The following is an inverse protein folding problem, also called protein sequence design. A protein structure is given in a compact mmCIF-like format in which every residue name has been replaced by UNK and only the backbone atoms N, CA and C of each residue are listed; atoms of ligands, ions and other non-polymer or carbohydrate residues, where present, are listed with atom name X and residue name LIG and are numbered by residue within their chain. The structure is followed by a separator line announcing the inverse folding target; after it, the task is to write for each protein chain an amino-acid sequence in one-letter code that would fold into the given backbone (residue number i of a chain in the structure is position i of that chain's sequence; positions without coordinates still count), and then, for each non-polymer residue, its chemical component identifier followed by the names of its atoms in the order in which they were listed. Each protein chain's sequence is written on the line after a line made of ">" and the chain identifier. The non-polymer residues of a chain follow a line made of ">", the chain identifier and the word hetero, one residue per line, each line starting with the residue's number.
data_IF_499501874595
#
_entry.id   IF_499501874595
#
_cell.length_a   1.000
_cell.length_b   1.000
_cell.length_c   1.000
_cell.angle_alpha   90.00
_cell.angle_beta   90.00
_cell.angle_gamma   90.00
#
_symmetry.space_group_name_H-M   'P 1'
#
loop_
_entity.id
_entity.type
_entity.pdbx_description
1 polymer ?
#
# COMPACT_ATOMS: atom_id res chain seq x y z
N UNK A 1 14.81 9.16 22.61
CA UNK A 1 15.50 8.70 21.58
C UNK A 1 14.94 8.77 20.39
N UNK A 2 14.96 9.22 19.22
CA UNK A 2 14.58 8.98 17.72
C UNK A 2 15.46 8.44 16.86
N UNK A 3 15.50 7.21 16.84
CA UNK A 3 16.31 6.54 15.56
C UNK A 3 15.17 5.34 14.76
N UNK A 4 14.44 5.96 14.09
CA UNK A 4 13.71 5.43 12.77
C UNK A 4 14.42 5.15 11.94
N UNK A 5 14.38 4.44 10.90
CA UNK A 5 15.13 4.28 9.75
C UNK A 5 14.57 5.69 8.48
N UNK A 6 15.70 5.81 8.46
CA UNK A 6 15.59 7.51 7.97
C UNK A 6 14.66 7.04 6.27
N UNK A 7 13.71 6.82 6.33
CA UNK A 7 12.94 7.65 5.05
C UNK A 7 12.97 8.96 4.84
N UNK A 8 14.05 9.61 4.30
CA UNK A 8 14.11 10.71 4.04
C UNK A 8 13.37 11.08 2.71
N UNK A 9 12.18 10.89 3.16
CA UNK A 9 11.09 11.34 2.05
C UNK A 9 10.42 12.94 2.19
N UNK A 10 10.96 13.62 1.84
CA UNK A 10 9.84 15.17 2.15
C UNK A 10 9.27 15.38 0.54
N UNK A 11 8.05 15.96 1.65
CA UNK A 11 6.95 16.74 0.29
C UNK A 11 6.97 17.80 0.79
N UNK A 12 6.29 18.73 -0.25
CA UNK A 12 6.76 20.66 -0.54
C UNK A 12 5.07 20.91 -0.19
N UNK A 13 4.91 20.98 1.02
CA UNK A 13 3.85 21.40 1.32
C UNK A 13 3.90 23.25 1.73
N UNK A 14 2.69 24.02 1.26
CA UNK A 14 3.48 25.45 1.64
C UNK A 14 4.43 26.60 1.75
N UNK A 15 5.13 25.98 0.74
CA UNK A 15 6.53 26.44 0.56
C UNK A 15 7.98 25.76 1.30
N UNK A 16 7.76 25.10 2.08
CA UNK A 16 8.78 24.27 3.08
C UNK A 16 8.40 22.90 2.75
N UNK A 17 9.96 21.86 3.03
CA UNK A 17 10.61 21.00 2.90
C UNK A 17 9.08 19.80 4.01
N UNK A 18 8.36 19.43 4.11
CA UNK A 18 7.98 18.39 5.81
C UNK A 18 8.32 17.28 5.45
N UNK A 19 8.69 16.61 6.48
CA UNK A 19 9.15 14.79 6.21
C UNK A 19 7.37 14.27 6.02
N UNK A 20 7.81 13.63 4.82
CA UNK A 20 6.62 12.39 4.35
C UNK A 20 5.58 11.69 5.73
N UNK A 21 5.78 11.58 6.45
CA UNK A 21 5.14 10.78 7.52
C UNK A 21 4.93 11.87 8.66
N UNK A 22 5.59 13.31 8.80
CA UNK A 22 4.65 14.27 9.63
C UNK A 22 3.57 14.70 8.92
N UNK A 23 3.60 14.99 7.17
CA UNK A 23 2.42 15.07 6.54
C UNK A 23 1.44 13.89 6.88
N UNK A 24 1.59 12.90 6.63
CA UNK A 24 0.33 11.48 5.77
C UNK A 24 -0.23 11.45 7.52
N UNK A 25 0.59 11.66 8.87
CA UNK A 25 0.04 10.62 10.09
C UNK A 25 -1.24 10.78 10.36
N UNK A 26 -1.46 13.05 10.41
CA UNK A 26 -2.26 13.31 11.03
C UNK A 26 -3.80 13.02 9.91
N UNK A 27 -3.65 12.94 8.39
CA UNK A 27 -4.24 12.54 7.50
C UNK A 27 -5.13 11.07 7.43
N UNK A 28 -3.99 10.25 7.76
CA UNK A 28 -4.84 8.85 8.31
C UNK A 28 -5.47 8.73 9.39
N UNK A 29 -5.18 9.27 10.43
CA UNK A 29 -6.08 9.34 11.45
C UNK A 29 -6.93 10.22 11.53
N UNK A 30 -7.17 11.24 10.63
CA UNK A 30 -8.64 11.95 10.24
C UNK A 30 -9.53 11.14 9.47
N UNK A 31 -9.09 9.93 8.74
CA UNK A 31 -9.99 8.82 8.13
C UNK A 31 -9.77 9.18 6.45
N UNK A 32 -8.97 10.53 6.12
CA UNK A 32 -9.07 11.01 4.60
C UNK A 32 -8.11 10.41 3.77
N UNK A 33 -8.28 9.24 3.61
CA UNK A 33 -7.46 8.51 2.56
C UNK A 33 -7.05 9.34 1.02
N UNK A 34 -8.29 10.24 0.47
CA UNK A 34 -8.53 10.95 -0.69
C UNK A 34 -7.53 11.90 -0.82
N UNK A 35 -6.97 12.92 0.16
CA UNK A 35 -5.57 13.69 0.45
C UNK A 35 -4.57 12.63 0.20
N UNK A 36 -4.35 11.61 0.77
CA UNK A 36 -3.01 10.90 0.51
C UNK A 36 -2.74 10.32 -0.62
N UNK A 37 -3.69 9.99 -1.45
CA UNK A 37 -3.71 8.86 -2.92
C UNK A 37 -3.11 10.22 -4.18
N UNK A 38 -2.26 9.71 -4.41
CA UNK A 38 -1.67 10.07 -5.98
C UNK A 38 -2.88 10.91 -6.41
N UNK A 39 -2.74 11.55 -6.91
CA UNK A 39 -4.15 12.88 -7.35
C UNK A 39 -4.67 12.78 -9.14
N UNK A 40 -3.07 11.80 -9.29
CA UNK A 40 -2.76 11.71 -11.04
C UNK A 40 -3.95 10.32 -11.57
N UNK A 41 -4.27 9.42 -10.40
CA UNK A 41 -4.75 8.72 -10.07
C UNK A 41 -6.66 8.68 -10.25
N UNK A 42 -6.89 10.22 -10.40
CA UNK A 42 -8.49 11.19 -10.34
C UNK A 42 -9.20 10.52 -9.94
N UNK A 43 -9.27 10.25 -8.77
CA UNK A 43 -10.22 9.47 -7.97
C UNK A 43 -10.73 7.51 -8.99
N UNK A 44 -9.43 7.23 -9.69
CA UNK A 44 -10.15 5.55 -10.05
C UNK A 44 -9.28 4.53 -9.06
N UNK A 45 -9.46 5.01 -8.20
CA UNK A 45 -9.00 3.58 -7.16
C UNK A 45 -10.07 2.81 -5.98
N UNK A 46 -9.96 1.66 -5.79
CA UNK A 46 -10.64 1.56 -4.55
C UNK A 46 -9.91 1.75 -3.46
N UNK A 47 -11.34 2.18 -2.31
CA UNK A 47 -11.11 2.92 -0.83
C UNK A 47 -10.09 1.89 0.23
N UNK A 48 -11.29 0.81 -0.45
CA UNK A 48 -10.53 0.04 0.81
C UNK A 48 -9.03 -0.69 0.44
N UNK A 49 -8.48 -0.80 -0.97
CA UNK A 49 -7.38 -1.22 -1.44
C UNK A 49 -6.35 -0.10 -0.58
N UNK A 50 -6.75 0.98 -1.36
CA UNK A 50 -5.94 2.41 -0.56
C UNK A 50 -5.87 2.43 0.81
N UNK A 51 -7.06 2.46 1.22
CA UNK A 51 -6.27 1.94 3.14
C UNK A 51 -5.49 0.80 3.41
N UNK A 52 -5.91 -0.28 2.72
CA UNK A 52 -4.80 -1.09 3.27
C UNK A 52 -3.48 -1.67 2.82
N UNK A 53 -3.47 -0.85 2.08
CA UNK A 53 -1.54 -0.31 1.20
C UNK A 53 -1.33 0.49 2.07
N UNK A 54 -2.18 1.63 2.50
CA UNK A 54 -1.40 2.63 4.31
C UNK A 54 -1.15 1.79 5.34
N UNK A 55 -1.99 1.08 5.79
CA UNK A 55 -1.78 -0.25 6.64
C UNK A 55 -0.64 -0.72 6.84
N UNK A 56 -0.51 -1.52 5.19
CA UNK A 56 1.28 -1.92 5.14
C UNK A 56 2.41 -1.38 5.30
N UNK A 57 1.78 0.06 4.70
CA UNK A 57 2.72 1.19 4.74
C UNK A 57 3.71 1.38 6.37
N UNK A 58 1.96 1.60 6.86
CA UNK A 58 2.36 2.03 8.27
C UNK A 58 2.97 0.72 9.40
N UNK A 59 2.85 -0.11 8.95
CA UNK A 59 3.46 -1.18 9.78
C UNK A 59 4.77 -1.36 9.24
N UNK A 60 5.13 -1.12 8.32
CA UNK A 60 6.75 -1.45 7.63
C UNK A 60 7.60 -0.77 8.94
N UNK A 61 6.93 0.73 9.10
CA UNK A 61 7.23 1.79 9.92
C UNK A 61 7.39 1.51 10.83
N UNK A 62 6.63 0.86 12.05
CA UNK A 62 6.65 0.96 13.29
C UNK A 62 7.91 1.01 13.67
N UNK A 63 8.06 1.58 15.24
CA UNK A 63 8.89 1.65 15.71
C UNK A 63 9.20 -0.08 16.60
N UNK A 64 8.37 -0.54 16.82
CA UNK A 64 8.25 -1.93 17.18
C UNK A 64 8.63 -3.05 15.96
N UNK A 65 9.72 -3.18 15.93
CA UNK A 65 10.38 -3.91 15.12
C UNK A 65 9.49 -5.80 14.78
N UNK A 66 8.53 -6.08 15.95
CA UNK A 66 7.78 -7.09 16.07
C UNK A 66 6.42 -7.13 14.90
N UNK A 67 6.23 -5.68 15.22
CA UNK A 67 4.55 -5.40 13.84
C UNK A 67 5.56 -5.05 12.48
N UNK A 68 6.64 -4.92 12.11
CA UNK A 68 7.09 -5.59 11.16
C UNK A 68 7.08 -6.17 10.21
N UNK A 69 6.16 -6.26 9.40
CA UNK A 69 5.77 -7.25 8.61
C UNK A 69 7.49 -7.64 8.03
N UNK A 70 7.61 -9.00 7.85
CA UNK A 70 8.46 -9.71 6.48
C UNK A 70 8.17 -9.26 5.09
N UNK A 71 8.75 -9.38 4.18
CA UNK A 71 8.44 -9.32 3.07
C UNK A 71 7.56 -10.37 2.10
N UNK A 72 7.42 -11.65 2.86
CA UNK A 72 6.55 -12.36 2.12
C UNK A 72 5.21 -12.06 2.80
N UNK A 73 4.69 -11.76 4.28
CA UNK A 73 3.57 -10.94 4.23
C UNK A 73 2.83 -9.93 3.87
N UNK A 74 4.26 -8.66 3.51
CA UNK A 74 3.66 -7.89 2.85
C UNK A 74 3.21 -7.48 1.61
N UNK A 75 4.01 -8.83 0.70
CA UNK A 75 4.06 -9.68 -0.98
C UNK A 75 2.59 -10.33 -0.83
N UNK A 76 2.58 -10.90 0.58
CA UNK A 76 0.54 -11.30 0.68
C UNK A 76 -0.40 -10.10 0.38
N UNK A 77 -0.40 -9.03 1.41
CA UNK A 77 -1.18 -8.47 1.68
C UNK A 77 -1.35 -7.42 0.53
N UNK A 78 -0.11 -6.99 -0.17
CA UNK A 78 -0.31 -6.37 -1.32
C UNK A 78 -0.66 -7.27 -2.84
N UNK A 79 -1.09 -8.37 -2.55
CA UNK A 79 -1.42 -8.82 -3.62
C UNK A 79 -3.01 -8.94 -2.82
N UNK A 80 -3.80 -8.96 -2.06
CA UNK A 80 -4.82 -8.61 -1.87
C UNK A 80 -5.40 -7.40 -1.81
N UNK A 81 -4.86 -6.58 -2.19
CA UNK A 81 -4.89 -5.21 -2.55
C UNK A 81 -5.50 -4.99 -3.80
N UNK A 82 -4.44 -5.50 -4.50
CA UNK A 82 -4.79 -5.65 -6.36
C UNK A 82 -6.02 -6.51 -6.33
N UNK A 83 -5.93 -7.78 -5.92
CA UNK A 83 -7.48 -8.30 -5.56
C UNK A 83 -8.24 -6.90 -5.86
N UNK A 84 -8.80 -6.44 -4.77
CA UNK A 84 -9.67 -5.32 -4.28
C UNK A 84 -10.16 -4.24 -5.00
N UNK A 85 -8.65 -4.02 -5.78
CA UNK A 85 -8.37 -2.88 -6.91
C UNK A 85 -9.50 -3.47 -7.97
N UNK A 86 -8.87 -4.30 -8.51
CA UNK A 86 -9.70 -5.44 -9.84
C UNK A 86 -10.83 -5.61 -9.62
N UNK A 87 -11.16 -6.37 -8.35
CA UNK A 87 -13.20 -6.36 -8.14
C UNK A 87 -13.94 -5.29 -7.91
N UNK A 88 -13.11 -3.67 -7.98
CA UNK A 88 -13.52 -2.61 -7.83
C UNK A 88 -13.92 -2.18 -8.98
N UNK A 89 -13.19 -1.87 -10.35
CA UNK A 89 -12.94 -1.77 -11.16
C UNK A 89 -13.69 -2.69 -12.67
N UNK A 90 -13.78 -3.89 -12.04
CA UNK A 90 -14.80 -4.82 -12.87
C UNK A 90 -15.97 -5.30 -11.89
N UNK A 91 -16.53 -4.44 -11.15
CA UNK A 91 -18.10 -4.24 -10.91
C UNK A 91 -18.47 -6.13 -10.52
N UNK A 92 -17.69 -7.13 -10.22
CA UNK A 92 -18.16 -7.89 -9.72
C UNK A 92 -18.07 -9.07 -10.78
N UNK A 93 -16.98 -8.91 -11.76
CA UNK A 93 -16.91 -10.10 -12.98
C UNK A 93 -15.93 -11.06 -12.29
N UNK A 94 -16.63 -12.40 -13.00
CA UNK A 94 -15.64 -13.35 -12.83
C UNK A 94 -13.89 -13.54 -12.61
N UNK A 95 -13.67 -12.21 -13.95
CA UNK A 95 -12.36 -12.10 -14.47
C UNK A 95 -11.30 -12.33 -13.23
N UNK A 96 -11.67 -11.60 -12.24
CA UNK A 96 -10.74 -10.58 -11.38
C UNK A 96 -10.37 -12.35 -10.80
N UNK A 97 -10.87 -13.43 -10.32
CA UNK A 97 -10.68 -14.46 -9.98
C UNK A 97 -9.23 -15.11 -11.13
N UNK A 98 -9.19 -15.16 -12.00
CA UNK A 98 -8.90 -15.73 -12.93
C UNK A 98 -7.52 -15.09 -12.95
N UNK A 99 -7.59 -13.72 -13.30
CA UNK A 99 -5.91 -12.79 -12.79
C UNK A 99 -5.26 -13.37 -11.68
N UNK A 100 -5.93 -13.17 -10.33
CA UNK A 100 -5.91 -13.76 -9.30
C UNK A 100 -4.70 -14.91 -9.09
N UNK A 101 -5.40 -16.13 -9.74
CA UNK A 101 -5.12 -17.41 -10.00
C UNK A 101 -3.82 -17.15 -10.91
N UNK A 102 -3.53 -16.37 -11.90
CA UNK A 102 -2.89 -16.20 -13.03
C UNK A 102 -1.46 -15.43 -11.98
N UNK A 103 -1.67 -14.55 -11.03
CA UNK A 103 -0.31 -13.68 -10.12
C UNK A 103 0.36 -15.21 -9.68
N UNK A 104 -0.89 -15.63 -8.83
CA UNK A 104 -0.40 -17.09 -7.87
C UNK A 104 0.41 -18.03 -9.16
N UNK A 105 0.05 -18.41 -9.79
CA UNK A 105 0.86 -18.86 -10.55
C UNK A 105 2.32 -18.51 -10.88
N UNK A 106 2.44 -17.60 -11.40
CA UNK A 106 3.55 -16.44 -12.04
C UNK A 106 4.45 -16.44 -10.61
N UNK A 107 4.10 -16.52 -9.22
CA UNK A 107 5.38 -16.06 -8.49
C UNK A 107 5.89 -18.11 -7.79
N UNK A 108 4.99 -19.13 -7.96
CA UNK A 108 5.42 -20.44 -8.33
C UNK A 108 6.42 -20.79 -9.08
N UNK A 109 6.33 -20.30 -10.59
CA UNK A 109 7.06 -21.00 -11.61
C UNK A 109 8.23 -20.24 -11.76
N UNK A 110 9.04 -18.92 -10.97
CA UNK A 110 9.62 -18.29 -10.87
C UNK A 110 10.62 -19.46 -10.00
N UNK A 111 10.50 -19.83 -8.90
CA UNK A 111 11.18 -20.61 -8.02
C UNK A 111 11.66 -21.92 -8.83
N UNK A 112 11.16 -22.22 -10.01
CA UNK A 112 11.36 -23.36 -9.80
C UNK A 112 12.46 -23.53 -11.60
N UNK A 113 12.81 -22.45 -11.56
CA UNK A 113 13.61 -22.01 -12.76
C UNK A 113 15.22 -21.28 -12.32
N UNK A 114 15.52 -21.44 -11.14
CA UNK A 114 17.11 -21.09 -10.91
C UNK A 114 17.70 -22.81 -9.84
#
# INVERSE_FOLDING_TARGET
>A
MQHPIILKALVRASGENIHILQWVIPIVKGGDIQNIVDTRLKGEFSINSAWKVVEIAMSCISQNLAERPDISQILAELKECLWLEMVQRNNGSMRATDEFVSIATVSESTILAR
#
